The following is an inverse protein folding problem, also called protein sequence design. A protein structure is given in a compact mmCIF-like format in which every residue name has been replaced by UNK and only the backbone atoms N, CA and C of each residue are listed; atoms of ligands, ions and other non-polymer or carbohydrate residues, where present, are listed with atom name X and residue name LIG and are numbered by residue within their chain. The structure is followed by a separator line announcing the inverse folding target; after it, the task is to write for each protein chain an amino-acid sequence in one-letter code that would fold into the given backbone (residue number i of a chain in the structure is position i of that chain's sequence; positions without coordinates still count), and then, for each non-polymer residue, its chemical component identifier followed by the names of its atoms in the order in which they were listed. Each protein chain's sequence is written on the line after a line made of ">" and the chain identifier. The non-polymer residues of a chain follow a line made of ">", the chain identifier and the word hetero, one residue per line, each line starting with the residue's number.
data_IF_323805761984
#
_entry.id   IF_323805761984
#
_cell.length_a   1.000
_cell.length_b   1.000
_cell.length_c   1.000
_cell.angle_alpha   90.00
_cell.angle_beta   90.00
_cell.angle_gamma   90.00
#
_symmetry.space_group_name_H-M   'P 1'
#
loop_
_entity.id
_entity.type
_entity.pdbx_description
1 polymer ?
#
# COMPACT_ATOMS: atom_id res chain seq x y z
N UNK A 1 36.14 39.59 -24.42
CA UNK A 1 36.18 38.69 -23.10
C UNK A 1 34.55 38.24 -23.21
N UNK A 2 33.94 36.89 -23.15
CA UNK A 2 33.33 36.26 -23.14
C UNK A 2 33.53 35.08 -22.06
N UNK A 3 32.43 35.03 -21.42
CA UNK A 3 31.30 34.02 -20.91
C UNK A 3 31.85 32.37 -20.43
N UNK A 4 31.39 32.12 -19.34
CA UNK A 4 30.32 31.30 -18.82
C UNK A 4 31.29 30.78 -17.18
N UNK A 5 30.19 31.09 -16.49
CA UNK A 5 28.98 30.43 -16.33
C UNK A 5 28.99 29.10 -15.62
N UNK A 6 29.55 28.84 -14.60
CA UNK A 6 29.81 27.33 -14.27
C UNK A 6 28.60 27.25 -13.25
N UNK A 7 27.23 26.59 -13.26
CA UNK A 7 26.46 25.80 -12.49
C UNK A 7 26.33 24.91 -12.07
N UNK A 8 26.80 24.55 -10.80
CA UNK A 8 26.55 23.46 -10.08
C UNK A 8 25.56 22.86 -10.17
N UNK A 9 24.92 21.46 -10.77
CA UNK A 9 23.72 21.14 -11.29
C UNK A 9 23.84 20.02 -9.59
N UNK A 10 23.05 20.49 -8.68
CA UNK A 10 22.44 20.07 -7.82
C UNK A 10 21.68 18.50 -8.47
N UNK A 11 22.34 17.57 -7.92
CA UNK A 11 22.28 16.47 -7.66
C UNK A 11 20.73 15.77 -6.24
N UNK A 12 19.66 16.34 -6.89
CA UNK A 12 18.65 16.39 -6.29
C UNK A 12 17.27 15.53 -6.03
N UNK A 13 17.99 14.28 -6.86
CA UNK A 13 17.58 12.92 -7.16
C UNK A 13 17.10 12.34 -6.03
N UNK A 14 18.26 11.73 -5.05
CA UNK A 14 18.38 10.60 -4.42
C UNK A 14 18.24 10.76 -3.47
N UNK A 15 18.25 12.05 -2.41
CA UNK A 15 17.89 12.04 -1.17
C UNK A 15 16.61 12.88 -0.72
N UNK A 16 15.61 12.70 -1.73
CA UNK A 16 13.72 13.06 -1.11
C UNK A 16 13.23 11.65 -1.02
N UNK A 17 13.78 10.30 -1.91
CA UNK A 17 13.53 9.16 -2.06
C UNK A 17 13.48 8.25 -0.63
N UNK A 18 14.52 8.36 0.18
CA UNK A 18 14.86 7.95 0.82
C UNK A 18 13.84 8.49 2.50
N UNK A 19 13.61 9.62 2.48
CA UNK A 19 12.84 10.22 3.62
C UNK A 19 11.23 9.42 3.35
N UNK A 20 10.64 9.44 1.73
CA UNK A 20 9.58 9.09 1.75
C UNK A 20 9.27 7.54 2.03
N UNK A 21 10.29 6.96 1.62
CA UNK A 21 9.78 5.63 1.84
C UNK A 21 9.72 5.52 3.87
N UNK A 22 10.87 5.97 3.89
CA UNK A 22 10.87 6.20 5.78
C UNK A 22 9.57 6.44 6.22
N UNK A 23 9.42 7.77 6.01
CA UNK A 23 8.11 8.13 6.14
C UNK A 23 6.52 6.90 6.44
N UNK A 24 6.91 6.36 5.13
CA UNK A 24 5.83 5.32 4.78
C UNK A 24 5.75 4.42 5.48
N UNK A 25 6.87 3.96 6.17
CA UNK A 25 7.04 2.62 6.86
C UNK A 25 6.73 2.60 7.69
N UNK A 26 6.77 4.52 8.72
CA UNK A 26 6.36 4.65 9.75
C UNK A 26 4.76 5.23 9.87
N UNK A 27 4.08 5.76 9.02
CA UNK A 27 2.58 5.53 8.80
C UNK A 27 2.05 4.25 8.75
N UNK A 28 2.60 3.02 8.29
CA UNK A 28 2.37 1.88 8.43
C UNK A 28 2.44 1.17 10.15
N UNK A 29 3.30 1.85 10.67
CA UNK A 29 3.66 1.37 12.16
C UNK A 29 2.37 2.12 12.47
N UNK A 30 2.21 3.29 12.53
CA UNK A 30 1.10 3.91 13.42
C UNK A 30 0.03 3.20 13.05
N UNK A 31 -0.64 2.91 11.96
CA UNK A 31 -2.21 3.01 11.47
C UNK A 31 -1.84 1.02 12.26
N UNK A 32 -0.73 0.59 11.97
CA UNK A 32 -0.94 -0.71 12.45
C UNK A 32 -1.44 -1.23 14.31
N UNK A 33 -0.57 0.07 15.08
CA UNK A 33 -1.21 0.25 16.24
C UNK A 33 -1.97 0.35 16.37
N UNK A 34 -2.51 1.98 15.93
CA UNK A 34 -4.02 1.72 16.13
C UNK A 34 -5.44 0.49 15.63
N UNK A 35 -4.97 0.19 14.69
CA UNK A 35 -5.77 -0.80 14.81
C UNK A 35 -5.86 -1.95 15.65
N UNK A 36 -4.43 -2.51 16.35
CA UNK A 36 -4.66 -3.08 17.36
C UNK A 36 -5.23 -2.61 18.57
N UNK A 37 -4.89 -1.08 18.86
CA UNK A 37 -5.71 -0.48 20.25
C UNK A 37 -7.11 -0.95 20.15
N UNK A 38 -7.77 -1.11 18.56
CA UNK A 38 -9.33 -0.60 18.52
C UNK A 38 -9.45 -1.85 18.80
N UNK A 39 -8.69 -3.42 18.09
CA UNK A 39 -9.04 -4.24 19.08
C UNK A 39 -9.03 -4.77 20.01
N UNK A 40 -8.06 -4.72 20.74
CA UNK A 40 -7.91 -4.83 22.28
C UNK A 40 -9.45 -4.15 22.51
N UNK A 41 -9.98 -3.43 22.79
CA UNK A 41 -11.07 -2.49 22.93
C UNK A 41 -12.03 -2.32 22.81
N UNK A 42 -12.62 -3.17 21.52
CA UNK A 42 -13.90 -3.99 20.71
C UNK A 42 -13.95 -5.15 21.75
N UNK A 43 -12.61 -5.63 21.41
CA UNK A 43 -12.57 -7.24 22.66
C UNK A 43 -13.05 -7.14 24.09
N UNK A 44 -12.49 -6.07 24.37
CA UNK A 44 -13.24 -5.51 25.85
C UNK A 44 -14.26 -5.42 25.98
N UNK A 45 -15.18 -4.46 25.16
CA UNK A 45 -16.52 -3.84 25.04
C UNK A 45 -17.52 -5.63 25.03
N UNK A 46 -16.97 -6.63 24.02
CA UNK A 46 -17.40 -7.54 23.52
C UNK A 46 -17.60 -8.48 24.39
N UNK A 47 -16.62 -8.46 25.34
CA UNK A 47 -16.55 -9.45 26.74
C UNK A 47 -17.50 -8.59 27.69
N UNK A 48 -17.41 -7.34 28.11
CA UNK A 48 -18.77 -6.78 29.11
C UNK A 48 -19.93 -6.71 28.48
N UNK A 49 -20.03 -6.83 27.19
CA UNK A 49 -21.54 -6.85 26.47
C UNK A 49 -22.26 -8.74 27.17
N UNK A 50 -21.11 -9.52 26.82
CA UNK A 50 -21.54 -10.94 27.06
C UNK A 50 -21.56 -10.97 28.13
N UNK A 51 -21.13 -10.43 29.45
CA UNK A 51 -21.44 -10.64 30.50
C UNK A 51 -22.65 -10.00 31.49
N UNK A 52 -22.91 -8.52 30.43
CA UNK A 52 -24.19 -7.99 31.00
C UNK A 52 -25.45 -8.59 30.34
N UNK A 53 -25.33 -9.19 29.09
CA UNK A 53 -26.30 -10.23 28.82
C UNK A 53 -26.75 -11.37 29.06
N UNK A 54 -25.48 -12.28 30.01
CA UNK A 54 -25.49 -13.10 31.18
C UNK A 54 -26.19 -12.71 32.17
N UNK A 55 -25.97 -11.79 32.94
CA UNK A 55 -26.66 -11.09 34.56
C UNK A 55 -27.56 -10.40 33.83
N UNK A 56 -28.53 -10.35 32.30
CA UNK A 56 -29.75 -9.86 32.25
C UNK A 56 -30.47 -11.16 31.82
N UNK A 57 -30.31 -12.36 31.68
CA UNK A 57 -30.49 -14.00 31.58
C UNK A 57 -31.00 -14.20 33.00
N UNK A 58 -29.72 -14.09 33.57
CA UNK A 58 -30.06 -14.84 34.90
C UNK A 58 -30.73 -13.64 35.87
N UNK A 59 -31.27 -12.60 35.62
CA UNK A 59 -32.41 -11.85 36.33
C UNK A 59 -33.53 -12.00 35.46
N UNK A 60 -33.48 -12.41 34.34
CA UNK A 60 -35.23 -13.14 33.64
C UNK A 60 -35.43 -14.39 34.15
N UNK A 61 -33.97 -14.86 34.55
CA UNK A 61 -34.27 -16.44 34.93
C UNK A 61 -34.93 -16.39 36.45
N UNK A 62 -34.83 -15.52 37.45
CA UNK A 62 -35.08 -15.13 38.64
C UNK A 62 -36.38 -14.63 38.78
N UNK A 63 -36.87 -13.93 37.54
CA UNK A 63 -38.39 -13.53 37.91
C UNK A 63 -39.22 -14.31 37.67
N UNK A 64 -39.81 -14.85 38.40
CA UNK A 64 -40.67 -15.76 38.12
C UNK A 64 -42.18 -15.26 37.28
N UNK A 65 -42.65 -16.55 36.81
CA UNK A 65 -43.90 -16.26 35.84
C UNK A 65 -45.01 -15.69 35.78
N UNK A 66 -45.43 -15.02 37.53
CA UNK A 66 -46.44 -14.91 38.02
C UNK A 66 -46.77 -13.09 37.38
N UNK A 67 -46.19 -13.06 36.14
CA UNK A 67 -46.08 -11.75 35.96
C UNK A 67 -46.71 -10.39 36.57
N UNK A 68 -46.17 -10.64 38.01
CA UNK A 68 -45.99 -9.58 38.53
C UNK A 68 -44.37 -9.08 39.20
N UNK A 69 -44.00 -7.94 38.40
CA UNK A 69 -42.59 -7.76 39.09
C UNK A 69 -42.80 -6.65 40.36
N UNK A 70 -41.67 -6.86 41.54
CA UNK A 70 -41.85 -5.57 42.20
C UNK A 70 -41.18 -4.66 41.30
N UNK A 71 -41.86 -3.49 42.19
CA UNK A 71 -40.93 -2.10 41.82
C UNK A 71 -39.42 -2.17 41.58
N UNK A 72 -38.64 -2.87 42.40
CA UNK A 72 -37.75 -3.19 42.62
C UNK A 72 -36.57 -3.83 41.90
N UNK A 73 -37.75 -4.89 41.39
CA UNK A 73 -37.28 -5.86 40.18
C UNK A 73 -37.34 -5.15 38.88
N UNK A 74 -38.24 -4.17 38.21
CA UNK A 74 -38.63 -3.44 37.02
C UNK A 74 -37.97 -2.36 37.07
N UNK A 75 -37.09 -1.61 38.28
CA UNK A 75 -36.01 -0.91 38.12
C UNK A 75 -34.85 -1.56 37.93
N UNK A 76 -34.48 -2.51 38.52
CA UNK A 76 -33.29 -3.66 38.30
C UNK A 76 -33.05 -3.90 37.25
N UNK A 77 -34.30 -4.71 36.49
CA UNK A 77 -33.97 -5.11 35.08
C UNK A 77 -34.30 -3.54 34.11
N UNK A 78 -34.47 -2.97 34.08
CA UNK A 78 -34.55 -1.61 33.50
C UNK A 78 -33.05 -1.25 32.96
N UNK A 79 -32.39 -1.09 34.29
CA UNK A 79 -31.23 -0.59 34.39
C UNK A 79 -29.78 -1.35 34.12
N UNK A 80 -30.09 -2.62 34.10
CA UNK A 80 -29.14 -3.76 33.53
C UNK A 80 -29.35 -3.63 31.79
N UNK A 81 -30.84 -3.50 31.41
CA UNK A 81 -31.32 -3.69 30.07
C UNK A 81 -30.55 -2.34 29.33
N UNK A 82 -30.65 -1.16 29.80
CA UNK A 82 -30.16 -0.25 29.34
C UNK A 82 -28.17 0.14 29.68
N UNK A 83 -28.05 -0.36 30.74
CA UNK A 83 -26.79 -1.08 30.14
C UNK A 83 -25.99 -1.92 28.93
N UNK A 84 -26.85 -2.79 29.03
CA UNK A 84 -26.72 -3.97 28.01
C UNK A 84 -26.56 -2.94 26.64
N UNK A 85 -27.70 -1.92 26.54
CA UNK A 85 -27.96 -1.43 25.35
C UNK A 85 -26.94 -0.29 24.95
N UNK A 86 -26.20 0.39 26.12
CA UNK A 86 -25.53 1.50 26.19
C UNK A 86 -24.22 0.63 25.62
N UNK A 87 -23.76 -0.63 26.19
CA UNK A 87 -22.51 -1.86 25.60
C UNK A 87 -22.48 -2.19 24.57
N UNK A 88 -23.50 -2.51 23.94
CA UNK A 88 -23.90 -3.17 22.68
C UNK A 88 -23.25 -1.60 21.45
N UNK A 89 -24.16 -0.49 21.97
CA UNK A 89 -24.04 0.74 20.80
C UNK A 89 -22.17 1.35 21.01
N UNK A 90 -21.43 0.92 22.47
CA UNK A 90 -20.19 1.14 22.00
C UNK A 90 -19.59 0.14 21.68
N UNK A 91 -19.65 -0.88 21.62
CA UNK A 91 -19.05 -2.27 20.65
C UNK A 91 -19.12 -1.77 19.31
N UNK A 92 -20.43 -1.56 18.89
CA UNK A 92 -20.88 -1.60 17.47
C UNK A 92 -19.99 -0.43 17.02
N UNK A 93 -19.92 0.68 17.74
CA UNK A 93 -19.07 1.91 17.15
C UNK A 93 -17.56 1.28 17.59
N UNK A 94 -17.18 0.48 18.42
CA UNK A 94 -15.82 -0.03 18.20
C UNK A 94 -15.63 -0.66 16.91
N UNK A 95 -16.39 -1.05 16.25
CA UNK A 95 -16.40 -2.80 15.57
C UNK A 95 -15.80 -1.77 13.83
N UNK A 96 -17.01 -0.02 14.10
CA UNK A 96 -16.50 0.31 12.52
C UNK A 96 -15.49 1.12 13.17
N UNK A 97 -14.79 1.66 14.10
CA UNK A 97 -13.90 2.14 14.09
C UNK A 97 -12.92 1.52 13.90
N UNK A 98 -12.63 0.33 14.78
CA UNK A 98 -11.84 -0.77 14.34
C UNK A 98 -11.79 -1.46 12.80
N UNK A 99 -12.53 -1.56 11.88
CA UNK A 99 -12.15 -1.74 10.65
C UNK A 99 -12.44 -0.75 9.68
N UNK A 100 -12.67 0.24 9.82
CA UNK A 100 -11.89 1.83 9.84
C UNK A 100 -10.39 1.79 9.64
N UNK A 101 -10.05 1.35 10.99
CA UNK A 101 -8.15 1.46 11.11
C UNK A 101 -7.97 0.56 10.23
N UNK A 102 -8.35 -0.77 10.06
CA UNK A 102 -7.85 -1.73 9.26
C UNK A 102 -7.53 -1.14 7.85
N UNK A 103 -9.00 -0.68 7.40
CA UNK A 103 -8.68 0.41 5.90
C UNK A 103 -7.63 1.27 6.19
N UNK A 104 -7.75 2.06 6.82
CA UNK A 104 -6.30 2.64 6.92
C UNK A 104 -4.99 2.49 6.88
N UNK A 105 -4.67 1.39 7.67
CA UNK A 105 -3.52 0.35 7.43
C UNK A 105 -3.28 -0.27 6.20
N UNK A 106 -4.53 -0.42 5.18
CA UNK A 106 -4.51 -1.41 4.02
C UNK A 106 -3.69 -0.25 2.81
N UNK A 107 -4.70 1.13 3.38
CA UNK A 107 -3.88 2.24 2.10
C UNK A 107 -2.22 2.56 2.47
N UNK A 108 -2.16 2.74 4.03
CA UNK A 108 -0.95 2.61 4.57
C UNK A 108 0.22 2.06 3.75
N UNK A 109 -0.19 0.67 3.73
CA UNK A 109 0.87 0.09 3.12
C UNK A 109 1.07 0.04 2.13
N UNK A 110 0.14 -0.08 1.04
CA UNK A 110 -0.14 0.05 -0.56
C UNK A 110 0.68 1.24 -0.54
N UNK A 111 0.73 2.28 0.04
CA UNK A 111 1.23 4.05 -0.23
C UNK A 111 2.91 3.58 -0.01
N UNK A 112 2.85 2.68 1.22
CA UNK A 112 4.56 2.43 1.52
C UNK A 112 5.18 1.33 0.33
N UNK A 113 4.29 0.79 -0.14
CA UNK A 113 5.07 -0.53 -1.28
C UNK A 113 5.31 0.23 -2.75
N UNK A 114 3.92 1.28 -3.23
CA UNK A 114 4.32 2.35 -3.93
C UNK A 114 5.55 2.86 -4.01
N UNK A 115 5.45 3.46 -2.78
CA UNK A 115 7.13 4.35 -2.54
C UNK A 115 8.00 3.24 -2.31
N UNK A 116 7.95 1.90 -2.13
CA UNK A 116 9.62 1.33 -2.28
C UNK A 116 9.59 1.15 -3.60
N UNK A 117 8.74 1.06 -4.40
CA UNK A 117 8.85 0.43 -5.73
C UNK A 117 9.15 1.83 -6.82
N UNK A 118 8.72 2.67 -6.19
CA UNK A 118 9.49 4.08 -7.02
C UNK A 118 10.88 4.76 -6.21
N UNK A 119 11.59 3.92 -5.57
CA UNK A 119 12.84 4.17 -4.80
C UNK A 119 13.89 3.15 -5.47
N UNK A 120 13.35 1.93 -5.76
CA UNK A 120 13.97 0.50 -6.53
C UNK A 120 14.16 1.03 -8.08
N UNK A 121 13.28 2.16 -8.79
CA UNK A 121 12.63 2.74 -10.31
C UNK A 121 14.55 2.65 -10.20
N UNK A 122 15.20 2.42 -11.45
CA UNK A 122 16.33 3.21 -11.43
C UNK A 122 15.78 4.63 -12.39
N UNK A 123 16.48 5.59 -12.33
CA UNK A 123 16.47 6.96 -13.10
C UNK A 123 16.19 6.69 -14.55
N UNK A 124 14.91 6.78 -14.86
CA UNK A 124 14.47 6.66 -16.13
C UNK A 124 15.19 7.55 -17.09
N UNK A 125 16.31 7.43 -17.10
CA UNK A 125 17.35 8.55 -17.52
C UNK A 125 18.74 7.89 -17.95
N UNK A 126 19.14 6.66 -17.79
CA UNK A 126 20.84 6.31 -18.16
C UNK A 126 20.39 5.25 -19.15
N UNK A 127 20.34 4.97 -20.23
CA UNK A 127 20.92 3.57 -21.07
C UNK A 127 22.27 3.44 -20.70
N UNK A 128 21.98 2.41 -19.99
CA UNK A 128 23.24 1.40 -19.87
C UNK A 128 23.46 0.72 -21.45
N UNK A 129 23.88 1.96 -22.23
CA UNK A 129 24.78 1.30 -22.91
C UNK A 129 25.72 0.24 -22.49
N UNK A 130 25.66 -0.85 -22.65
CA UNK A 130 26.39 -2.13 -22.01
C UNK A 130 27.55 -2.48 -23.28
N UNK A 131 28.67 -1.82 -23.07
CA UNK A 131 29.49 -2.11 -24.06
C UNK A 131 29.41 -3.63 -24.98
N UNK A 132 28.63 -2.83 -26.51
CA UNK A 132 28.61 -3.88 -27.93
C UNK A 132 29.11 -4.74 -26.91
N UNK A 133 27.99 -5.98 -26.44
CA UNK A 133 28.82 -7.61 -26.40
C UNK A 133 29.66 -8.29 -27.80
N UNK A 134 30.55 -8.96 -27.59
CA UNK A 134 31.31 -9.27 -28.68
C UNK A 134 30.42 -9.68 -29.75
N UNK A 135 29.39 -10.35 -29.53
CA UNK A 135 28.07 -11.02 -30.59
C UNK A 135 27.65 -9.73 -31.61
N UNK A 136 27.46 -8.75 -30.97
CA UNK A 136 26.67 -7.63 -31.43
C UNK A 136 27.92 -6.73 -32.05
N UNK A 137 28.95 -6.75 -32.03
CA UNK A 137 30.52 -6.11 -32.90
C UNK A 137 30.59 -6.92 -33.97
N UNK A 138 30.45 -8.33 -33.85
CA UNK A 138 30.37 -9.42 -35.04
C UNK A 138 29.26 -9.05 -36.13
N UNK A 139 28.37 -8.84 -35.46
CA UNK A 139 26.70 -8.79 -36.47
C UNK A 139 26.85 -7.01 -37.20
N UNK A 140 27.58 -6.37 -36.09
CA UNK A 140 27.57 -4.76 -36.63
C UNK A 140 28.67 -4.73 -38.35
N UNK A 141 29.91 -5.75 -37.87
CA UNK A 141 30.78 -5.75 -38.83
C UNK A 141 30.20 -6.57 -39.84
N UNK A 142 29.38 -7.71 -39.83
CA UNK A 142 28.99 -8.27 -41.14
C UNK A 142 27.81 -7.67 -41.64
N UNK A 143 27.19 -6.61 -41.13
CA UNK A 143 26.70 -6.07 -41.59
C UNK A 143 26.53 -5.11 -42.62
N UNK A 144 27.87 -4.16 -42.01
CA UNK A 144 29.07 -3.55 -42.99
C UNK A 144 29.28 -3.95 -43.94
N UNK A 145 29.88 -5.20 -44.25
CA UNK A 145 30.53 -6.06 -45.25
C UNK A 145 29.38 -6.46 -46.60
N UNK A 146 28.49 -6.98 -45.67
CA UNK A 146 27.49 -7.13 -46.47
C UNK A 146 26.81 -5.63 -47.24
N UNK A 147 26.44 -4.59 -47.39
CA UNK A 147 26.04 -3.44 -47.47
C UNK A 147 27.40 -3.14 -48.38
N UNK A 148 29.10 -3.76 -48.62
CA UNK A 148 29.50 -3.36 -49.07
C UNK A 148 29.63 -4.27 -50.15
N UNK A 149 29.71 -5.51 -50.04
CA UNK A 149 28.88 -6.37 -51.58
C UNK A 149 28.03 -5.90 -51.99
N UNK A 150 26.91 -5.79 -51.42
CA UNK A 150 25.78 -4.93 -52.50
C UNK A 150 25.96 -3.70 -53.03
N UNK A 151 26.80 -2.62 -52.53
CA UNK A 151 26.68 -1.73 -53.50
C UNK A 151 27.81 -2.14 -54.44
N UNK A 152 28.73 -2.88 -54.59
CA UNK A 152 29.83 -3.25 -55.52
C UNK A 152 29.18 -4.14 -56.55
N UNK A 153 28.07 -5.08 -55.78
CA UNK A 153 27.16 -5.56 -57.33
C UNK A 153 26.37 -4.35 -58.02
N UNK A 154 25.99 -3.99 -57.66
CA UNK A 154 24.90 -2.71 -57.81
C UNK A 154 25.33 -2.04 -58.65
N UNK A 155 27.29 -1.75 -58.37
CA UNK A 155 27.81 -0.69 -59.47
C UNK A 155 28.70 -1.80 -60.83
N UNK A 156 28.53 -3.35 -60.21
CA UNK A 156 29.07 -3.85 -61.80
C UNK A 156 27.56 -4.15 -62.68
N UNK A 157 26.34 -4.35 -61.79
CA UNK A 157 25.14 -4.07 -62.50
C UNK A 157 24.60 -2.89 -63.43
N UNK A 158 25.16 -2.13 -62.98
CA UNK A 158 24.96 -0.18 -63.65
C UNK A 158 26.18 -0.67 -64.65
N UNK A 159 27.29 -0.72 -64.53
CA UNK A 159 28.02 -1.01 -65.79
C UNK A 159 28.13 -2.21 -66.72
N UNK A 160 27.19 -3.31 -66.50
CA UNK A 160 27.01 -3.84 -67.01
C UNK A 160 25.72 -3.48 -68.41
N UNK A 161 25.01 -2.77 -67.57
CA UNK A 161 23.65 -2.38 -68.56
C UNK A 161 24.30 -0.98 -69.19
N UNK A 162 25.59 -0.67 -69.18
CA UNK A 162 25.95 0.62 -69.64
C UNK A 162 26.71 0.10 -70.77
N UNK A 163 26.66 -0.82 -70.89
CA UNK A 163 27.91 -1.43 -71.99
C UNK A 163 27.20 -2.49 -73.25
N UNK A 164 25.43 -2.11 -72.97
CA UNK A 164 24.92 -2.44 -73.89
C UNK A 164 24.09 -1.55 -75.04
#
# INVERSE_FOLDING_TARGET
>A
SSRAGHRDSASSGDGAVKPLVEQSTQAVGASLEHAQVLAKAFQAAEERHRQLKSLLRGLEDSLGCDGRLSQEQQEELALVTEQVLQCQQERDRLEKDHVSALHGYAVAREAASAAARTAERPAAGAPFLRPASPRSRTLRQRSGELEAHQRRLQELSSRAGAAK
#
